data_IF_008624095373
#
_entry.id   IF_008624095373
#
_cell.length_a   1.000
_cell.length_b   1.000
_cell.length_c   1.000
_cell.angle_alpha   90.00
_cell.angle_beta   90.00
_cell.angle_gamma   90.00
#
_symmetry.space_group_name_H-M   'P 1'
#
loop_
_entity.id
_entity.type
_entity.pdbx_description
1 polymer ?
#
# COMPACT_ATOMS: atom_id res chain seq x y z
N UNK A 1 -3.70 0.35 17.72
CA UNK A 1 -4.32 1.11 17.37
C UNK A 1 -4.02 1.75 16.35
N UNK A 2 -4.20 2.41 14.82
CA UNK A 2 -3.70 3.08 13.75
C UNK A 2 -4.26 4.27 13.12
N UNK A 3 -3.51 5.19 12.35
CA UNK A 3 -3.99 6.29 11.69
C UNK A 3 -4.27 5.79 10.06
N UNK A 4 -5.17 5.95 9.45
CA UNK A 4 -5.50 5.70 8.12
C UNK A 4 -5.67 6.74 7.07
N UNK A 5 -4.46 6.67 6.55
CA UNK A 5 -4.85 8.04 5.39
C UNK A 5 -5.29 7.41 4.06
N UNK A 6 -6.76 8.48 3.64
CA UNK A 6 -7.21 8.14 2.55
C UNK A 6 -7.38 9.00 1.53
N UNK A 7 -6.70 8.31 0.41
CA UNK A 7 -6.69 9.12 -1.03
C UNK A 7 -7.87 8.43 -1.77
N UNK A 8 -8.74 9.28 -2.18
CA UNK A 8 -9.38 8.81 -3.52
C UNK A 8 -8.84 8.87 -4.76
N UNK A 9 -7.98 9.66 -5.17
CA UNK A 9 -7.72 9.78 -6.51
C UNK A 9 -5.96 9.94 -6.40
N UNK A 10 -5.27 9.14 -6.19
CA UNK A 10 -3.31 9.32 -6.92
C UNK A 10 -3.17 8.89 -8.51
N UNK A 11 -2.87 10.18 -8.80
CA UNK A 11 -2.31 9.78 -10.53
C UNK A 11 -0.95 9.46 -10.38
N UNK A 12 -0.49 8.80 -11.44
CA UNK A 12 0.91 8.27 -11.40
C UNK A 12 1.64 9.52 -11.69
N UNK A 13 3.00 9.67 -11.01
CA UNK A 13 3.98 10.86 -11.08
C UNK A 13 4.23 11.75 -10.10
N UNK A 14 2.77 11.62 -9.16
CA UNK A 14 2.40 12.53 -8.30
C UNK A 14 3.19 11.89 -6.87
N UNK A 15 3.37 13.06 -5.71
CA UNK A 15 4.30 12.68 -4.69
C UNK A 15 2.96 13.37 -3.72
N UNK A 16 3.03 12.79 -2.35
CA UNK A 16 1.75 13.43 -1.50
C UNK A 16 2.11 13.16 -0.20
N UNK A 17 2.58 14.42 0.78
CA UNK A 17 3.43 14.14 1.90
C UNK A 17 1.61 14.13 3.02
N UNK A 18 1.90 13.42 4.17
CA UNK A 18 1.01 13.48 5.29
C UNK A 18 2.08 13.76 6.91
N UNK A 19 1.74 14.56 7.44
CA UNK A 19 2.33 14.71 8.51
C UNK A 19 1.03 15.25 9.85
N UNK A 20 1.54 13.77 10.85
CA UNK A 20 0.72 13.56 11.97
C UNK A 20 1.73 13.98 13.67
N UNK A 21 0.89 14.35 13.93
CA UNK A 21 1.65 14.63 16.12
C UNK A 21 0.30 13.77 16.37
N UNK A 22 1.41 12.93 17.06
CA UNK A 22 0.97 12.38 18.59
C UNK A 22 0.94 12.68 20.08
N UNK A 23 0.00 13.37 20.79
CA UNK A 23 0.35 13.41 22.12
C UNK A 23 0.51 12.32 22.74
N UNK A 24 1.72 11.95 23.41
CA UNK A 24 1.86 10.56 24.52
C UNK A 24 1.44 10.92 25.91
N UNK A 25 1.19 10.01 26.63
CA UNK A 25 0.91 10.37 28.00
C UNK A 25 2.39 10.22 28.33
N UNK A 26 2.28 10.83 30.03
CA UNK A 26 3.39 11.57 30.54
C UNK A 26 3.80 10.38 31.02
N UNK A 27 2.74 9.40 31.49
CA UNK A 27 3.19 7.94 32.23
C UNK A 27 3.20 6.71 31.39
N UNK A 28 4.52 6.03 31.82
CA UNK A 28 4.70 4.68 30.55
C UNK A 28 4.17 3.51 31.42
N UNK A 29 2.93 2.70 29.99
CA UNK A 29 2.35 1.79 30.36
C UNK A 29 4.08 0.47 30.64
N UNK A 30 3.62 -0.17 31.65
CA UNK A 30 4.25 -0.92 32.38
C UNK A 30 4.87 -2.39 31.57
N UNK A 31 4.13 -2.50 29.93
CA UNK A 31 3.62 -3.45 29.11
C UNK A 31 3.86 -3.15 27.81
N UNK A 32 4.84 -2.10 27.39
CA UNK A 32 4.71 -1.69 26.93
C UNK A 32 5.86 -1.86 25.44
N UNK A 33 5.99 -3.55 25.19
CA UNK A 33 6.74 -4.08 24.00
C UNK A 33 6.23 -2.91 22.74
N UNK A 34 6.82 -2.12 22.45
CA UNK A 34 6.56 -1.39 21.05
C UNK A 34 6.50 -2.18 20.14
N UNK A 35 5.44 -2.68 19.42
CA UNK A 35 5.24 -3.21 18.46
C UNK A 35 5.05 -2.05 17.34
N UNK A 36 6.39 -2.11 16.58
CA UNK A 36 6.32 -1.44 15.18
C UNK A 36 5.70 -2.40 14.26
N UNK A 37 4.58 -2.41 13.99
CA UNK A 37 3.89 -3.24 12.85
C UNK A 37 3.81 -2.49 11.49
N UNK A 38 3.96 -3.22 10.47
CA UNK A 38 4.62 -2.85 9.07
C UNK A 38 3.09 -2.05 8.59
N UNK A 39 3.40 -0.92 7.67
CA UNK A 39 2.35 -0.33 7.21
C UNK A 39 1.99 -1.06 5.94
N UNK A 40 0.41 -1.04 6.04
CA UNK A 40 0.03 -1.19 4.98
C UNK A 40 -0.83 -0.52 4.04
N UNK A 41 -0.45 -0.68 2.66
CA UNK A 41 -1.14 0.29 1.77
C UNK A 41 -2.29 -0.65 0.99
N UNK A 42 -3.20 0.04 0.67
CA UNK A 42 -4.44 -0.38 -0.38
C UNK A 42 -4.31 0.06 -1.11
N UNK A 43 -4.81 -0.21 -2.59
CA UNK A 43 -4.88 0.30 -4.09
C UNK A 43 -5.55 -0.64 -5.02
N UNK A 44 -6.37 0.39 -6.10
CA UNK A 44 -6.24 -0.12 -7.10
C UNK A 44 -6.11 0.76 -8.26
N UNK A 45 -5.61 0.73 -9.20
CA UNK A 45 -5.05 0.98 -10.43
C UNK A 45 -5.56 0.17 -11.53
N UNK A 46 -7.07 0.63 -11.78
CA UNK A 46 -7.73 0.39 -13.50
C UNK A 46 -6.84 1.00 -14.71
N UNK A 47 -6.82 0.17 -15.59
CA UNK A 47 -6.98 -0.22 -16.68
C UNK A 47 -5.64 -0.41 -16.81
N UNK A 48 -4.67 -0.71 -15.98
CA UNK A 48 -3.21 -0.47 -15.98
C UNK A 48 -2.56 -2.75 -15.19
N UNK A 49 -1.55 -2.98 -16.13
CA UNK A 49 -1.32 -4.30 -15.67
C UNK A 49 0.57 -4.19 -15.42
N UNK A 50 0.60 -4.46 -13.85
CA UNK A 50 2.14 -4.62 -13.66
C UNK A 50 2.25 -5.31 -14.25
N UNK A 51 2.09 -6.64 -14.67
CA UNK A 51 2.71 -7.79 -15.12
C UNK A 51 2.85 -8.24 -16.30
N UNK A 52 2.70 -6.53 -17.38
CA UNK A 52 2.53 -6.93 -18.80
C UNK A 52 1.56 -7.56 -19.03
N UNK A 53 0.86 -8.72 -18.34
CA UNK A 53 -0.20 -9.61 -19.16
C UNK A 53 -1.02 -8.76 -20.04
N UNK A 54 -1.16 -9.63 -21.21
CA UNK A 54 -2.13 -9.03 -22.34
C UNK A 54 -3.46 -10.03 -22.73
N UNK A 55 -4.62 -10.02 -23.07
CA UNK A 55 -5.14 -11.15 -23.49
C UNK A 55 -5.32 -10.66 -25.03
N UNK A 56 -4.69 -11.74 -25.42
CA UNK A 56 -4.76 -11.29 -27.43
C UNK A 56 -5.98 -11.69 -28.03
N UNK A 57 -7.15 -12.89 -27.70
CA UNK A 57 -8.23 -13.42 -28.19
C UNK A 57 -8.93 -14.11 -27.50
N UNK A 58 -10.08 -13.93 -27.14
CA UNK A 58 -11.11 -14.54 -26.86
C UNK A 58 -11.82 -15.61 -27.69
N UNK A 59 -11.67 -16.57 -28.06
CA UNK A 59 -11.85 -17.86 -28.97
C UNK A 59 -13.48 -18.41 -28.51
N UNK A 60 -14.44 -17.97 -29.37
CA UNK A 60 -15.73 -18.41 -29.18
C UNK A 60 -16.18 -19.58 -29.90
N UNK A 61 -16.81 -20.61 -29.88
CA UNK A 61 -17.25 -21.92 -30.52
C UNK A 61 -18.09 -22.14 -30.02
N UNK A 62 -19.36 -21.94 -30.75
CA UNK A 62 -20.61 -22.23 -30.79
C UNK A 62 -21.44 -22.37 -32.24
N UNK A 63 -22.05 -23.45 -32.16
CA UNK A 63 -22.97 -24.33 -33.20
C UNK A 63 -24.05 -23.09 -33.57
N UNK A 64 -24.76 -23.01 -32.74
CA UNK A 64 -25.88 -22.05 -33.02
C UNK A 64 -25.73 -20.71 -33.96
N UNK A 65 -25.00 -20.05 -34.08
CA UNK A 65 -24.40 -18.80 -34.62
C UNK A 65 -24.11 -17.50 -33.97
N UNK A 66 -24.44 -17.83 -32.63
CA UNK A 66 -24.15 -16.50 -31.65
C UNK A 66 -23.90 -15.98 -31.75
N UNK A 67 -23.44 -14.62 -31.54
CA UNK A 67 -22.12 -13.44 -32.06
C UNK A 67 -22.25 -12.93 -30.53
N UNK A 68 -21.53 -13.19 -29.80
CA UNK A 68 -20.51 -13.09 -28.46
C UNK A 68 -20.30 -11.65 -28.55
N UNK A 69 -19.86 -10.58 -27.75
CA UNK A 69 -19.36 -9.45 -27.68
C UNK A 69 -18.27 -9.29 -26.38
N UNK A 70 -17.22 -9.94 -26.44
CA UNK A 70 -16.28 -9.62 -25.62
C UNK A 70 -15.45 -9.11 -25.16
N UNK A 71 -15.90 -8.99 -23.64
CA UNK A 71 -15.04 -7.17 -23.11
C UNK A 71 -13.77 -7.47 -22.03
N UNK A 72 -12.81 -7.11 -22.17
CA UNK A 72 -11.39 -7.15 -20.92
C UNK A 72 -11.62 -5.83 -20.49
N UNK A 73 -11.31 -6.28 -18.92
CA UNK A 73 -10.64 -5.03 -18.24
C UNK A 73 -9.61 -5.42 -17.20
N UNK A 74 -8.08 -4.54 -17.21
CA UNK A 74 -7.31 -5.08 -16.28
C UNK A 74 -7.88 -4.14 -15.09
N UNK A 75 -7.23 -4.74 -13.53
CA UNK A 75 -7.33 -3.99 -12.80
C UNK A 75 -6.05 -4.67 -11.91
N UNK A 76 -5.44 -3.23 -11.32
CA UNK A 76 -4.07 -3.93 -10.62
C UNK A 76 -4.23 -3.48 -9.55
N UNK A 77 -4.67 -4.41 -8.10
CA UNK A 77 -4.79 -3.86 -6.75
C UNK A 77 -3.88 -4.86 -5.85
N UNK A 78 -3.64 -3.68 -4.84
CA UNK A 78 -2.55 -4.53 -3.82
C UNK A 78 -2.65 -5.83 -3.12
N UNK A 79 -1.46 -6.48 -3.62
CA UNK A 79 -1.51 -7.71 -2.97
C UNK A 79 -1.59 -7.89 -1.17
N UNK A 80 -0.20 -8.53 -0.49
CA UNK A 80 0.11 -8.15 0.62
C UNK A 80 1.51 -6.63 0.81
N UNK A 81 0.98 -5.90 0.53
CA UNK A 81 1.78 -4.64 0.47
C UNK A 81 2.34 -4.04 1.59
N UNK A 82 3.31 -4.26 1.91
CA UNK A 82 4.21 -3.68 3.26
C UNK A 82 5.09 -3.17 3.65
N UNK A 83 5.39 -2.16 4.21
CA UNK A 83 6.44 -1.46 4.39
C UNK A 83 6.75 -1.42 6.10
N UNK A 84 7.95 -1.81 6.09
CA UNK A 84 8.64 -1.27 7.22
C UNK A 84 9.31 -0.35 7.32
N UNK A 85 9.24 0.57 8.68
CA UNK A 85 9.89 1.44 9.48
C UNK A 85 11.51 0.67 9.66
N UNK A 86 11.87 1.65 9.18
CA UNK A 86 13.89 1.15 9.46
C UNK A 86 13.84 1.62 11.35
N UNK A 87 14.85 0.92 11.41
CA UNK A 87 14.98 1.39 13.11
C UNK A 87 15.81 2.36 13.26
N UNK A 88 15.24 2.98 14.53
CA UNK A 88 15.65 4.27 14.87
C UNK A 88 17.33 4.07 15.22
N UNK A 89 18.21 4.68 14.30
CA UNK A 89 19.73 4.84 14.53
C UNK A 89 19.85 5.69 16.22
N UNK A 90 19.78 4.92 16.98
CA UNK A 90 20.54 5.12 18.57
C UNK A 90 21.37 6.61 18.58
N UNK A 91 20.82 7.63 18.08
CA UNK A 91 21.81 8.67 18.79
C UNK A 91 23.45 8.63 19.78
N UNK A 92 23.94 8.22 19.10
CA UNK A 92 25.21 8.05 19.62
C UNK A 92 25.27 9.12 21.04
N UNK A 93 25.29 8.52 22.16
CA UNK A 93 25.50 9.55 23.77
C UNK A 93 26.91 9.31 23.88
N UNK A 94 27.67 9.68 23.12
CA UNK A 94 29.35 9.89 23.27
C UNK A 94 29.40 11.47 23.70
N UNK A 95 29.94 11.74 24.76
CA UNK A 95 30.65 12.67 25.74
C UNK A 95 29.81 13.62 26.02
N UNK A 96 29.61 14.73 27.60
CA UNK A 96 30.79 14.86 28.14
C UNK A 96 30.42 14.04 29.60
N UNK A 97 31.34 13.54 29.95
CA UNK A 97 31.70 13.48 31.89
C UNK A 97 32.85 14.64 31.72
N UNK A 98 32.18 15.66 32.43
CA UNK A 98 32.82 17.16 32.95
C UNK A 98 32.09 17.90 33.44
#
# INVERSE_FOLDING_TARGET
>A
SCLVWKMKQFQGGKEFIMRAHFGLPSVQAADDTEKKPPINIKYEIPYFTVSGIQVRYLKIVEKSGYQALPWVRYITQNGDYQMRMPESIKANKRTSDY
#
